data_IF_468667581489
#
_entry.id   IF_468667581489
#
_cell.length_a   1.000
_cell.length_b   1.000
_cell.length_c   1.000
_cell.angle_alpha   90.00
_cell.angle_beta   90.00
_cell.angle_gamma   90.00
#
_symmetry.space_group_name_H-M   'P 1'
#
loop_
_entity.id
_entity.type
_entity.pdbx_description
1 polymer ?
#
# COMPACT_ATOMS: atom_id res chain seq x y z
N UNK A 1 -13.75 2.23 -4.60
CA UNK A 1 -12.97 1.88 -6.18
C UNK A 1 -11.90 1.56 -6.14
N UNK A 2 -12.64 -0.28 -6.85
CA UNK A 2 -11.44 -1.24 -6.83
C UNK A 2 -10.41 -0.39 -7.96
N UNK A 3 -9.01 -0.62 -7.84
CA UNK A 3 -8.29 -0.23 -9.11
C UNK A 3 -7.30 0.40 -9.78
N UNK A 4 -7.22 1.69 -8.29
CA UNK A 4 -6.41 3.13 -8.84
C UNK A 4 -4.74 2.59 -9.26
N UNK A 5 -4.46 1.31 -8.66
CA UNK A 5 -3.21 0.96 -8.49
C UNK A 5 -2.27 0.57 -7.28
N UNK A 6 -2.50 0.83 -6.23
CA UNK A 6 -2.53 -0.05 -4.99
C UNK A 6 -1.88 -1.17 -5.09
N UNK A 7 -2.32 -2.44 -5.10
CA UNK A 7 -1.55 -3.59 -5.29
C UNK A 7 -0.76 -4.16 -6.40
N UNK A 8 -0.87 -2.77 -7.04
CA UNK A 8 0.40 -3.05 -8.43
C UNK A 8 1.56 -2.81 -7.83
N UNK A 9 1.69 -1.29 -7.06
CA UNK A 9 2.42 -0.59 -6.35
C UNK A 9 2.97 -1.52 -5.04
N UNK A 10 2.50 -2.21 -4.17
CA UNK A 10 2.40 -2.86 -3.34
C UNK A 10 3.02 -4.68 -4.06
N UNK A 11 3.14 -5.10 -5.20
CA UNK A 11 4.00 -5.58 -6.10
C UNK A 11 4.85 -5.58 -6.30
N UNK A 12 5.67 -3.90 -7.33
CA UNK A 12 6.70 -3.49 -7.05
C UNK A 12 7.11 -3.13 -6.12
N UNK A 13 7.10 -2.95 -4.68
CA UNK A 13 7.54 -2.85 -3.92
C UNK A 13 8.36 -4.18 -3.58
N UNK A 14 7.57 -4.78 -3.49
CA UNK A 14 7.99 -6.68 -2.85
C UNK A 14 8.60 -7.16 -3.66
N UNK A 15 8.98 -6.80 -4.81
CA UNK A 15 9.92 -7.38 -5.74
C UNK A 15 11.09 -6.63 -5.50
N UNK A 16 11.19 -5.63 -4.83
CA UNK A 16 12.55 -4.97 -4.35
C UNK A 16 12.62 -5.00 -2.30
N UNK A 17 11.53 -5.59 -1.62
CA UNK A 17 11.91 -6.28 -0.39
C UNK A 17 12.28 -7.53 -0.02
N UNK A 18 13.33 -7.60 0.36
CA UNK A 18 14.07 -9.30 0.95
C UNK A 18 12.95 -9.31 2.09
N UNK A 19 12.34 -10.84 2.79
CA UNK A 19 11.72 -11.17 3.42
C UNK A 19 10.51 -10.15 4.67
N UNK A 20 10.28 -9.75 3.34
CA UNK A 20 9.56 -8.29 3.96
C UNK A 20 7.98 -9.55 4.11
N UNK A 21 6.61 -9.39 5.08
CA UNK A 21 5.49 -9.94 5.15
C UNK A 21 4.47 -9.12 4.57
N UNK A 22 2.51 -9.52 3.98
CA UNK A 22 2.27 -8.72 3.53
C UNK A 22 1.21 -8.78 4.25
N UNK A 23 -0.02 -7.23 4.67
CA UNK A 23 -1.09 -7.79 5.17
C UNK A 23 -2.19 -6.99 4.14
N UNK A 24 -3.45 -7.41 3.82
CA UNK A 24 -4.25 -6.68 2.86
C UNK A 24 -5.23 -6.36 3.94
N UNK A 25 -6.09 -5.15 3.79
CA UNK A 25 -6.70 -4.60 4.32
C UNK A 25 -8.28 -4.70 3.42
N UNK A 26 -9.20 -4.66 3.83
CA UNK A 26 -10.81 -4.64 2.96
C UNK A 26 -11.88 -4.44 4.17
N UNK A 27 -12.36 -3.31 4.06
CA UNK A 27 -13.12 -2.62 4.97
C UNK A 27 -14.20 -3.12 4.46
N UNK A 28 -15.39 -3.15 5.19
CA UNK A 28 -16.64 -4.16 4.96
C UNK A 28 -17.52 -4.04 6.46
N UNK A 29 -18.88 -4.03 6.28
CA UNK A 29 -19.42 -3.86 7.66
C UNK A 29 -20.03 -5.53 7.69
N UNK A 30 -19.38 -6.35 7.05
CA UNK A 30 -20.36 -7.59 7.33
C UNK A 30 -18.68 -8.83 8.48
N UNK A 31 -18.71 -8.51 9.82
CA UNK A 31 -18.11 -9.11 10.56
C UNK A 31 -16.43 -9.00 10.31
N UNK A 32 -15.84 -9.38 11.90
CA UNK A 32 -14.14 -9.26 11.42
C UNK A 32 -13.59 -10.31 11.29
N UNK A 33 -12.55 -10.77 10.49
CA UNK A 33 -12.23 -11.99 9.72
C UNK A 33 -10.53 -11.69 9.26
N UNK A 34 -9.93 -12.35 10.26
CA UNK A 34 -8.08 -12.26 9.63
C UNK A 34 -7.74 -13.55 9.66
N UNK A 35 -6.96 -13.79 8.67
CA UNK A 35 -6.95 -14.88 7.66
C UNK A 35 -5.53 -15.05 6.88
N UNK A 36 -4.84 -15.83 7.13
CA UNK A 36 -3.41 -16.24 6.32
C UNK A 36 -3.60 -17.96 5.65
N UNK A 37 -4.50 -18.34 5.61
CA UNK A 37 -4.60 -20.06 4.71
C UNK A 37 -4.74 -20.04 3.51
N UNK A 38 -3.87 -20.86 3.11
CA UNK A 38 -3.30 -20.68 1.81
C UNK A 38 -4.62 -20.94 0.85
N UNK A 39 -5.93 -21.79 1.13
CA UNK A 39 -7.07 -21.81 0.55
C UNK A 39 -7.83 -20.00 -0.18
N UNK A 40 -7.25 -19.21 1.33
CA UNK A 40 -8.14 -17.88 1.28
C UNK A 40 -7.44 -16.74 0.11
N UNK A 41 -5.92 -17.01 0.38
CA UNK A 41 -4.68 -16.10 -0.01
C UNK A 41 -4.54 -16.41 -1.29
N UNK A 42 -4.18 -17.92 -1.61
CA UNK A 42 -3.62 -18.38 -2.96
C UNK A 42 -4.95 -18.36 -4.16
N UNK A 43 -6.16 -18.02 -3.97
CA UNK A 43 -7.35 -17.96 -5.22
C UNK A 43 -6.10 -17.21 -6.20
N UNK A 44 -6.05 -17.62 -7.25
CA UNK A 44 -5.61 -16.44 -8.80
C UNK A 44 -6.39 -15.44 -9.12
N UNK A 45 -5.80 -14.39 -9.00
CA UNK A 45 -6.55 -12.88 -9.50
C UNK A 45 -7.20 -11.93 -7.95
N UNK A 46 -7.01 -12.49 -6.71
CA UNK A 46 -6.87 -11.86 -5.79
C UNK A 46 -5.82 -10.98 -5.60
N UNK A 47 -6.10 -10.17 -4.78
CA UNK A 47 -4.92 -8.84 -4.32
C UNK A 47 -4.39 -9.64 -3.67
N UNK A 48 -4.66 -10.46 -2.22
CA UNK A 48 -3.91 -11.55 -1.54
C UNK A 48 -2.69 -12.43 -2.31
N UNK A 49 -3.07 -13.44 -3.57
CA UNK A 49 -2.59 -13.93 -4.81
C UNK A 49 -1.30 -13.11 -4.87
N UNK A 50 -1.77 -11.89 -5.52
CA UNK A 50 -0.89 -10.99 -6.43
C UNK A 50 0.36 -10.95 -5.29
N UNK A 51 -0.14 -10.07 -3.98
CA UNK A 51 0.76 -9.81 -3.03
C UNK A 51 2.33 -11.07 -2.68
N UNK A 52 1.21 -12.58 -2.68
CA UNK A 52 2.27 -13.52 -2.04
C UNK A 52 3.13 -13.77 -3.41
N UNK A 53 2.95 -14.11 -4.31
CA UNK A 53 3.55 -14.16 -6.10
C UNK A 53 4.66 -13.17 -6.48
N UNK A 54 4.05 -11.77 -5.42
CA UNK A 54 5.28 -10.67 -5.49
C UNK A 54 6.28 -10.76 -4.75
N UNK A 55 6.53 -11.71 -3.94
CA UNK A 55 7.68 -12.40 -2.83
C UNK A 55 6.98 -12.28 -1.74
N UNK A 56 6.29 -11.73 -1.21
CA UNK A 56 6.15 -11.62 0.41
C UNK A 56 6.18 -13.04 1.23
N UNK A 57 6.78 -12.69 1.88
CA UNK A 57 6.90 -13.63 3.04
C UNK A 57 6.00 -14.75 3.18
N UNK A 58 4.60 -13.88 4.03
CA UNK A 58 3.60 -14.40 4.39
C UNK A 58 2.94 -13.38 4.29
N UNK A 59 2.03 -13.78 3.70
CA UNK A 59 0.19 -12.43 3.38
C UNK A 59 -0.82 -12.97 4.26
N UNK A 60 -0.97 -12.36 5.30
CA UNK A 60 -2.57 -12.35 6.14
C UNK A 60 -3.74 -11.30 5.20
N UNK A 61 -4.77 -11.38 5.11
CA UNK A 61 -5.67 -10.87 4.88
C UNK A 61 -6.55 -10.76 5.92
N UNK A 62 -7.37 -9.73 6.33
CA UNK A 62 -7.90 -8.86 6.79
C UNK A 62 -8.97 -8.33 6.57
N UNK A 63 -10.12 -8.29 7.32
CA UNK A 63 -11.67 -8.01 6.54
C UNK A 63 -12.31 -7.32 7.67
N UNK A 64 -12.74 -6.23 8.23
CA UNK A 64 -13.22 -5.52 9.13
C UNK A 64 -14.13 -4.17 8.92
N UNK A 65 -14.97 -3.88 9.98
CA UNK A 65 -15.12 -2.56 9.70
C UNK A 65 -14.04 -1.57 9.80
N UNK A 66 -14.43 -0.64 9.67
CA UNK A 66 -12.96 0.59 10.03
C UNK A 66 -13.14 0.66 11.81
N UNK A 67 -14.18 0.87 12.23
CA UNK A 67 -14.11 0.71 13.98
C UNK A 67 -13.59 -0.44 14.78
N UNK A 68 -13.95 -1.77 13.93
CA UNK A 68 -13.09 -2.50 14.47
C UNK A 68 -11.94 -3.11 14.10
N UNK A 69 -10.89 -2.10 13.39
CA UNK A 69 -10.05 -2.23 12.49
C UNK A 69 -8.41 -2.73 13.53
N UNK A 70 -8.54 -1.78 14.40
CA UNK A 70 -7.25 -1.69 15.53
C UNK A 70 -7.52 -3.07 16.49
N UNK A 71 -8.57 -3.57 16.72
CA UNK A 71 -8.15 -4.62 17.20
C UNK A 71 -8.10 -5.87 16.13
N UNK A 72 -8.58 -6.21 15.40
CA UNK A 72 -7.91 -7.20 14.42
C UNK A 72 -6.56 -7.18 14.02
N UNK A 73 -6.42 -5.60 13.82
CA UNK A 73 -4.81 -5.67 13.70
C UNK A 73 -3.91 -6.49 14.52
N UNK A 74 -4.55 -6.36 15.95
CA UNK A 74 -3.40 -7.02 16.61
C UNK A 74 -3.16 -8.20 17.06
N UNK A 75 -4.31 -8.84 16.50
CA UNK A 75 -4.50 -10.53 15.52
C UNK A 75 -3.59 -10.52 14.50
N UNK A 76 -3.48 -9.49 13.50
CA UNK A 76 -2.50 -9.86 11.91
C UNK A 76 -1.13 -9.64 12.50
N UNK A 77 -1.07 -8.56 13.49
CA UNK A 77 0.60 -8.42 13.79
C UNK A 77 1.04 -10.09 14.67
N UNK A 78 0.08 -10.42 15.22
CA UNK A 78 0.55 -12.20 15.76
C UNK A 78 0.30 -13.21 15.10
N UNK A 79 -0.39 -13.24 13.55
CA UNK A 79 -0.12 -14.01 12.87
C UNK A 79 0.98 -13.75 11.55
N UNK A 80 1.87 -12.63 11.76
CA UNK A 80 2.79 -11.98 10.69
C UNK A 80 3.67 -13.17 11.13
N UNK A 81 4.34 -13.01 12.51
CA UNK A 81 5.71 -13.71 12.70
C UNK A 81 6.53 -12.07 12.62
N UNK A 82 7.91 -12.84 12.71
CA UNK A 82 8.86 -11.67 12.56
C UNK A 82 9.83 -11.84 11.18
N UNK A 83 9.33 -11.04 10.38
CA UNK A 83 9.74 -10.54 9.07
C UNK A 83 10.29 -9.09 9.52
N UNK A 84 11.53 -9.15 8.25
CA UNK A 84 11.87 -7.84 8.50
C UNK A 84 12.06 -7.08 7.79
N UNK A 85 10.11 -6.84 7.64
CA UNK A 85 9.59 -5.16 7.50
C UNK A 85 8.21 -6.04 6.79
N UNK A 86 6.92 -5.32 7.43
CA UNK A 86 5.50 -5.11 7.12
C UNK A 86 5.06 -4.40 5.52
N UNK A 87 4.81 -4.92 4.90
CA UNK A 87 3.85 -4.34 3.80
C UNK A 87 2.57 -4.06 4.38
N UNK A 88 1.65 -2.67 4.68
CA UNK A 88 0.48 -3.32 4.47
C UNK A 88 -0.39 -2.18 3.47
N UNK A 89 -1.32 -3.22 2.94
CA UNK A 89 -2.14 -2.29 1.89
C UNK A 89 -3.22 -1.93 2.11
N UNK A 90 -3.98 -0.69 2.47
CA UNK A 90 -5.09 -0.23 3.23
C UNK A 90 -5.15 1.28 3.61
N UNK A 91 -6.34 2.55 3.46
CA UNK A 91 -6.00 3.85 3.43
C UNK A 91 -6.40 3.78 4.66
N UNK A 92 -7.32 2.88 5.53
CA UNK A 92 -8.15 3.19 7.13
C UNK A 92 -6.80 2.74 7.98
N UNK A 93 -5.64 2.08 7.67
CA UNK A 93 -4.92 1.91 8.67
C UNK A 93 -3.83 2.96 9.29
N UNK A 94 -3.76 3.83 8.28
CA UNK A 94 -3.14 5.22 8.57
C UNK A 94 -3.53 6.11 10.18
N UNK A 95 -4.96 5.67 10.20
CA UNK A 95 -5.42 6.42 11.36
C UNK A 95 -5.19 5.26 12.53
N UNK A 96 -4.23 4.46 12.82
CA UNK A 96 -4.05 3.59 14.02
C UNK A 96 -2.96 3.78 14.33
N UNK A 97 -1.93 3.64 13.33
CA UNK A 97 -0.68 3.37 13.25
C UNK A 97 0.05 4.65 12.20
N UNK A 98 1.40 4.41 12.60
CA UNK A 98 2.63 5.51 12.30
C UNK A 98 3.52 4.69 11.19
N UNK A 99 3.08 4.18 10.05
CA UNK A 99 4.59 3.56 8.94
C UNK A 99 6.01 4.34 9.20
N UNK A 100 6.96 3.79 8.87
CA UNK A 100 8.23 4.02 8.55
C UNK A 100 8.18 4.98 7.02
N UNK A 101 7.13 4.54 6.28
CA UNK A 101 7.26 5.08 5.07
C UNK A 101 5.87 4.34 4.23
N UNK A 102 4.96 5.48 4.08
CA UNK A 102 3.69 5.54 3.54
C UNK A 102 3.84 6.10 1.97
N UNK A 103 2.95 5.33 1.09
CA UNK A 103 2.53 5.81 -0.18
C UNK A 103 0.90 6.12 -0.08
N UNK A 104 0.43 7.13 -1.33
CA UNK A 104 -0.59 7.34 -1.68
C UNK A 104 -0.44 6.95 -3.12
N UNK A 105 -1.89 6.19 -3.63
CA UNK A 105 -2.09 5.99 -5.34
C UNK A 105 -2.98 6.93 -5.62
N UNK A 106 -2.83 7.41 -6.47
CA UNK A 106 -3.54 8.41 -7.51
C UNK A 106 -4.05 8.19 -8.80
N UNK A 107 -4.89 7.87 -9.59
CA UNK A 107 -4.97 7.58 -10.96
C UNK A 107 -5.78 8.59 -11.52
N UNK A 108 -6.24 9.22 -11.17
CA UNK A 108 -7.81 10.34 -11.59
C UNK A 108 -7.41 11.85 -10.85
N UNK A 109 -8.19 13.01 -11.31
CA UNK A 109 -8.04 13.94 -10.36
C UNK A 109 -8.61 13.24 -8.83
N UNK A 110 -8.44 14.16 -7.82
CA UNK A 110 -8.60 14.20 -6.42
C UNK A 110 -9.79 15.48 -6.36
N UNK A 111 -10.87 14.71 -6.19
CA UNK A 111 -12.27 15.19 -6.16
C UNK A 111 -12.67 14.08 -5.44
N UNK A 112 -13.95 14.88 -4.32
CA UNK A 112 -14.51 14.33 -3.20
C UNK A 112 -13.81 12.85 -3.02
N UNK A 113 -12.72 13.10 -2.10
CA UNK A 113 -12.08 11.80 -1.46
C UNK A 113 -13.16 11.68 -0.21
N UNK A 114 -13.31 10.34 -0.08
CA UNK A 114 -13.75 10.06 1.12
C UNK A 114 -12.59 10.71 2.74
N UNK A 115 -13.20 10.85 3.66
CA UNK A 115 -12.59 10.92 4.97
C UNK A 115 -10.83 10.42 5.28
N UNK A 116 -11.02 8.88 5.10
CA UNK A 116 -9.79 8.00 5.27
C UNK A 116 -8.82 8.14 4.49
N UNK A 117 -9.22 8.49 3.03
CA UNK A 117 -8.37 8.88 1.40
C UNK A 117 -7.72 10.12 1.92
N UNK A 118 -8.42 11.33 2.59
CA UNK A 118 -7.92 12.55 2.43
C UNK A 118 -7.04 12.78 3.31
N UNK A 119 -7.32 11.95 4.55
CA UNK A 119 -6.53 11.44 5.70
C UNK A 119 -5.26 10.79 5.41
N UNK A 120 -5.17 9.72 4.54
CA UNK A 120 -3.99 8.77 3.83
C UNK A 120 -3.47 9.96 2.72
N UNK A 121 -3.84 10.76 2.30
CA UNK A 121 -3.25 11.75 1.39
C UNK A 121 -2.43 12.91 2.17
N UNK A 122 -3.06 13.24 3.08
CA UNK A 122 -2.41 14.01 4.27
C UNK A 122 -1.47 13.54 4.73
N UNK A 123 -1.47 12.58 4.99
CA UNK A 123 -0.21 11.49 6.09
C UNK A 123 0.96 10.73 4.72
N UNK A 124 0.67 10.68 3.68
CA UNK A 124 1.69 9.99 2.60
C UNK A 124 2.92 10.72 2.62
N UNK A 125 3.87 10.21 2.87
CA UNK A 125 5.54 10.31 2.60
C UNK A 125 5.62 10.69 1.06
N UNK A 126 5.41 9.44 0.54
CA UNK A 126 5.23 10.05 -0.76
C UNK A 126 4.02 9.71 -2.11
N UNK A 127 3.35 10.34 -3.17
CA UNK A 127 2.36 10.59 -3.67
C UNK A 127 2.90 9.86 -4.74
N UNK A 128 1.91 8.86 -5.47
CA UNK A 128 2.41 7.87 -7.06
C UNK A 128 1.16 8.69 -7.70
N UNK A 129 1.59 9.29 -8.75
CA UNK A 129 0.62 9.45 -9.90
C UNK A 129 0.57 8.59 -10.68
N UNK A 130 -0.27 7.28 -10.86
CA UNK A 130 -0.32 6.25 -11.65
C UNK A 130 -0.78 6.48 -13.03
N UNK A 131 -0.26 6.81 -13.65
CA UNK A 131 -0.52 6.97 -15.56
C UNK A 131 -0.73 5.72 -15.51
N UNK A 132 -1.90 5.71 -16.39
CA UNK A 132 -2.58 4.12 -16.81
C UNK A 132 -2.59 4.98 -18.76
N UNK A 133 -3.22 5.79 -18.94
CA UNK A 133 -2.48 6.80 -20.31
C UNK A 133 -1.79 7.84 -20.55
N UNK A 134 -1.91 8.31 -21.99
CA UNK A 134 -1.30 9.37 -22.25
C UNK A 134 -1.92 10.32 -22.64
N UNK A 135 -2.13 11.23 -21.83
CA UNK A 135 -3.10 12.35 -21.75
C UNK A 135 -3.80 12.87 -20.47
N UNK A 136 -3.27 12.23 -19.36
CA UNK A 136 -4.57 12.39 -17.85
C UNK A 136 -3.01 14.02 -17.97
N UNK A 137 -4.11 14.97 -17.29
CA UNK A 137 -3.27 16.23 -16.74
C UNK A 137 -2.55 15.96 -15.86
N UNK A 138 -1.20 15.23 -15.33
CA UNK A 138 -0.32 14.85 -14.49
C UNK A 138 -0.38 15.99 -13.30
N UNK A 139 0.04 17.51 -14.44
CA UNK A 139 0.49 19.18 -13.69
C UNK A 139 -1.36 18.82 -12.72
N UNK A 140 -2.21 19.09 -13.11
CA UNK A 140 -3.43 19.48 -12.38
C UNK A 140 -3.51 18.28 -11.74
N UNK A 141 -2.99 17.14 -11.29
CA UNK A 141 -3.11 15.90 -10.41
C UNK A 141 -2.33 16.71 -9.55
N UNK A 142 -1.12 16.62 -9.72
CA UNK A 142 0.42 17.59 -8.80
C UNK A 142 -0.29 18.29 -7.74
N UNK A 143 -0.72 19.45 -8.91
CA UNK A 143 -1.18 20.53 -8.14
C UNK A 143 -2.05 20.61 -7.11
N UNK A 144 -3.07 19.84 -7.48
CA UNK A 144 -4.18 19.17 -6.37
C UNK A 144 -3.88 18.80 -5.37
N UNK A 145 -2.36 17.52 -5.56
CA UNK A 145 -1.89 16.73 -4.62
C UNK A 145 -0.79 17.78 -3.61
N UNK A 146 -0.43 18.79 -4.17
CA UNK A 146 0.27 20.05 -3.41
C UNK A 146 -0.53 20.65 -2.46
N UNK A 147 -1.72 21.03 -2.89
CA UNK A 147 -2.65 21.91 -2.30
C UNK A 147 -2.91 21.25 -1.04
N UNK A 148 -3.09 19.79 -0.87
CA UNK A 148 -3.56 18.96 0.17
C UNK A 148 -2.55 18.54 0.83
N UNK A 149 -1.38 18.03 0.38
CA UNK A 149 0.27 17.47 1.30
C UNK A 149 1.24 18.49 0.06
N UNK A 150 2.05 19.80 0.49
CA UNK A 150 3.26 20.32 0.47
C UNK A 150 4.02 19.17 0.71
N UNK A 151 4.64 18.43 1.38
CA UNK A 151 5.74 17.77 1.99
C UNK A 151 5.60 16.54 1.07
N UNK A 152 4.31 15.84 0.29
CA UNK A 152 4.68 14.83 -0.06
C UNK A 152 5.97 14.85 -1.14
N UNK A 153 6.79 13.49 -1.43
CA UNK A 153 7.49 13.60 -2.69
C UNK A 153 6.58 13.01 -3.71
N UNK A 154 6.90 13.53 -5.01
CA UNK A 154 5.69 13.12 -5.80
C UNK A 154 6.54 12.14 -6.93
N UNK A 155 6.17 11.02 -7.42
CA UNK A 155 6.39 10.31 -8.47
C UNK A 155 5.02 9.65 -9.37
N UNK A 156 5.58 9.94 -10.68
CA UNK A 156 4.66 9.99 -11.97
C UNK A 156 5.26 8.52 -12.46
N UNK A 157 4.73 7.72 -12.39
CA UNK A 157 4.79 5.79 -12.67
C UNK A 157 3.90 5.49 -13.52
N UNK A 158 4.10 4.31 -14.81
CA UNK A 158 3.17 3.74 -14.92
C UNK A 158 3.54 2.40 -14.54
N UNK A 159 2.63 1.79 -13.55
CA UNK A 159 2.58 0.41 -12.51
C UNK A 159 2.32 -0.60 -13.39
N UNK A 160 2.13 -0.56 -14.89
CA UNK A 160 2.48 -1.81 -15.53
C UNK A 160 3.61 -1.93 -16.16
N UNK A 161 4.69 -1.15 -15.46
CA UNK A 161 6.03 -1.23 -16.25
C UNK A 161 6.95 -1.65 -14.89
N UNK A 162 8.32 -1.92 -15.06
CA UNK A 162 9.25 -1.77 -13.98
C UNK A 162 9.83 -0.69 -13.91
N UNK A 163 9.46 -0.33 -12.30
CA UNK A 163 9.63 0.89 -11.88
C UNK A 163 10.74 1.02 -10.78
N UNK A 164 11.81 -0.24 -10.56
CA UNK A 164 12.49 -0.43 -9.79
C UNK A 164 13.63 1.11 -9.22
N UNK A 165 14.12 1.20 -10.65
CA UNK A 165 14.77 2.81 -10.88
C UNK A 165 14.61 3.46 -10.09
N UNK A 166 12.76 4.12 -9.94
CA UNK A 166 12.58 4.90 -9.18
C UNK A 166 12.02 4.93 -7.50
N UNK A 167 11.80 3.12 -7.66
CA UNK A 167 11.30 2.85 -5.76
C UNK A 167 12.27 2.76 -5.11
N UNK A 168 13.46 2.03 -5.46
CA UNK A 168 14.94 1.54 -4.55
C UNK A 168 15.51 2.76 -4.55
N UNK A 169 15.27 3.83 -4.89
CA UNK A 169 16.17 5.22 -4.11
C UNK A 169 15.94 6.00 -2.95
N UNK A 170 13.75 5.03 -2.86
CA UNK A 170 13.42 6.00 -1.88
C UNK A 170 12.96 5.23 -0.85
N UNK A 171 12.74 3.62 -1.18
CA UNK A 171 12.80 2.37 -0.33
C UNK A 171 14.22 2.57 0.59
N UNK A 172 15.48 2.54 0.05
CA UNK A 172 16.63 2.76 0.74
C UNK A 172 16.86 4.22 1.54
N UNK A 173 16.20 5.54 1.33
CA UNK A 173 16.41 6.43 1.66
C UNK A 173 15.66 6.51 3.20
N UNK A 174 14.27 5.65 3.30
CA UNK A 174 13.35 5.43 4.19
C UNK A 174 13.90 4.26 4.70
N UNK A 175 13.78 3.11 4.54
CA UNK A 175 14.17 2.13 5.27
C UNK A 175 15.66 1.28 5.07
N UNK A 176 16.35 2.19 4.92
CA UNK A 176 18.07 1.89 4.42
C UNK A 176 18.29 0.98 3.50
N UNK A 177 19.37 0.48 3.49
CA UNK A 177 19.29 -0.40 2.78
C UNK A 177 18.53 -1.99 2.95
N UNK A 178 17.63 -2.44 1.95
CA UNK A 178 16.83 -3.64 1.86
C UNK A 178 18.17 -4.82 1.61
N UNK A 179 18.38 -5.67 3.16
CA UNK A 179 19.01 -6.88 2.54
C UNK A 179 20.45 -6.82 3.27
N UNK A 180 21.01 -5.50 3.84
CA UNK A 180 21.80 -6.12 5.06
C UNK A 180 21.89 -5.70 6.37
N UNK A 181 21.18 -7.07 6.87
CA UNK A 181 21.61 -6.74 8.50
C UNK A 181 22.81 -7.49 8.97
N UNK A 182 23.40 -6.75 10.01
CA UNK A 182 24.88 -7.31 9.91
C UNK A 182 24.90 -8.76 10.55
#
# INVERSE_FOLDING_TARGET
MSGTGKTSLAEALLLNLSHFAAIKITIQDLGAKVTDRDEEIMVPGKDTYRLKMSGASKVVWVKSSEEDLPEVMGLAWGMIGEPEGVLIEGNSVLEHLTPDLSFFVVDREITDLKPSRLSALKKANVVVINRREEGLAGEKIERNVRAVNPRAAILTLNLKEDNSHLLVPILTRYLGQPGHSP
#
